data_IF_143014296071
#
_entry.id   IF_143014296071
#
_cell.length_a   1.000
_cell.length_b   1.000
_cell.length_c   1.000
_cell.angle_alpha   90.00
_cell.angle_beta   90.00
_cell.angle_gamma   90.00
#
_symmetry.space_group_name_H-M   'P 1'
#
loop_
_entity.id
_entity.type
_entity.pdbx_description
1 polymer ?
#
# COMPACT_ATOMS: atom_id res chain seq x y z
N UNK A 1 23.45 -8.39 -13.26
CA UNK A 1 22.08 -7.97 -12.37
C UNK A 1 21.43 -8.51 -12.28
N UNK A 2 20.32 -8.87 -13.49
CA UNK A 2 18.98 -9.76 -13.70
C UNK A 2 19.06 -11.38 -12.77
N UNK A 3 20.25 -11.82 -12.39
CA UNK A 3 19.86 -13.66 -11.40
C UNK A 3 19.96 -12.46 -10.46
N UNK A 4 20.49 -11.55 -9.75
CA UNK A 4 20.07 -11.25 -8.30
C UNK A 4 19.02 -10.52 -7.88
N UNK A 5 18.26 -9.80 -8.64
CA UNK A 5 16.95 -9.01 -8.69
C UNK A 5 15.90 -10.10 -9.18
N UNK A 6 16.26 -11.51 -9.91
CA UNK A 6 15.61 -12.82 -9.70
C UNK A 6 15.33 -13.82 -8.26
N UNK A 7 16.09 -13.13 -7.38
CA UNK A 7 16.38 -13.76 -6.29
C UNK A 7 15.05 -13.80 -5.04
N UNK A 8 14.40 -14.85 -4.54
CA UNK A 8 13.07 -14.63 -3.74
C UNK A 8 13.34 -13.27 -2.67
N UNK A 9 14.89 -13.35 -2.23
CA UNK A 9 15.12 -12.46 -1.62
C UNK A 9 15.54 -11.58 -1.60
N UNK A 10 15.84 -10.87 -2.68
CA UNK A 10 15.64 -9.56 -3.42
C UNK A 10 15.14 -8.55 -3.15
N UNK A 11 13.94 -8.46 -3.02
CA UNK A 11 13.12 -7.76 -2.27
C UNK A 11 12.82 -7.28 -1.22
N UNK A 12 12.41 -8.25 -0.25
CA UNK A 12 12.92 -8.56 1.37
C UNK A 12 13.77 -7.71 1.82
N UNK A 13 15.18 -8.46 1.63
CA UNK A 13 16.24 -7.48 1.86
C UNK A 13 16.68 -6.01 1.35
N UNK A 14 15.99 -5.52 0.36
CA UNK A 14 16.63 -4.59 -0.15
C UNK A 14 15.60 -3.58 0.70
N UNK A 15 13.85 -3.93 0.97
CA UNK A 15 13.18 -3.04 1.39
C UNK A 15 13.55 -2.82 2.70
N UNK A 16 13.91 -4.23 3.70
CA UNK A 16 14.49 -4.09 4.72
C UNK A 16 15.68 -2.97 4.91
N UNK A 17 16.84 -2.90 4.18
CA UNK A 17 17.50 -2.39 4.33
C UNK A 17 17.57 -0.91 3.77
N UNK A 18 16.47 -0.32 2.21
CA UNK A 18 16.29 0.73 2.42
C UNK A 18 15.86 1.38 3.54
N UNK A 19 14.28 0.60 4.07
CA UNK A 19 13.58 1.23 5.42
C UNK A 19 14.29 1.41 6.56
N UNK A 20 15.04 0.68 7.01
CA UNK A 20 15.67 0.87 8.11
C UNK A 20 16.70 2.22 7.81
N UNK A 21 17.40 2.03 6.74
CA UNK A 21 18.38 3.24 6.48
C UNK A 21 17.71 4.74 6.26
N UNK A 22 16.41 4.31 5.65
CA UNK A 22 15.40 5.50 6.24
C UNK A 22 14.99 6.23 7.68
N UNK A 23 14.73 4.76 7.91
CA UNK A 23 14.49 5.68 9.34
C UNK A 23 15.10 5.97 10.22
N UNK A 24 16.62 5.02 10.26
CA UNK A 24 18.07 5.53 10.86
C UNK A 24 17.98 7.10 10.62
N UNK A 25 18.22 7.33 8.93
CA UNK A 25 18.06 8.57 8.69
C UNK A 25 17.27 9.47 9.09
N UNK A 26 16.17 9.39 9.15
CA UNK A 26 14.90 10.67 9.73
C UNK A 26 15.44 10.60 11.24
N UNK A 27 15.44 9.41 11.84
CA UNK A 27 14.81 9.42 13.35
C UNK A 27 16.23 10.21 13.92
N UNK A 28 17.85 9.60 13.40
CA UNK A 28 18.76 10.46 14.12
C UNK A 28 19.57 10.92 13.30
N UNK A 29 19.31 11.46 12.05
CA UNK A 29 19.55 12.81 11.70
C UNK A 29 18.84 13.97 11.66
N UNK A 30 17.38 13.32 12.04
CA UNK A 30 16.89 14.82 11.37
C UNK A 30 15.51 14.78 13.08
N UNK A 31 16.34 14.36 14.29
CA UNK A 31 15.41 14.23 15.28
C UNK A 31 13.95 14.71 15.41
N UNK A 32 14.30 16.22 15.17
CA UNK A 32 13.12 17.79 15.76
C UNK A 32 12.11 17.82 14.31
N UNK A 33 12.59 16.72 13.35
CA UNK A 33 11.79 17.17 11.85
C UNK A 33 11.24 15.42 11.77
N UNK A 34 11.36 14.78 12.50
CA UNK A 34 10.65 13.44 12.43
C UNK A 34 8.87 13.25 12.26
N UNK A 35 8.38 14.30 13.20
CA UNK A 35 6.90 14.66 13.00
C UNK A 35 6.85 15.85 11.31
N UNK A 36 7.61 16.62 11.21
CA UNK A 36 7.59 17.61 9.87
C UNK A 36 7.54 16.72 8.82
N UNK A 37 8.56 15.63 8.56
CA UNK A 37 9.02 14.64 7.52
C UNK A 37 7.83 13.69 7.18
N UNK A 38 6.77 13.45 8.68
CA UNK A 38 5.76 13.13 8.48
C UNK A 38 4.00 13.64 7.66
N UNK A 39 4.44 14.80 8.08
CA UNK A 39 3.08 16.01 7.79
C UNK A 39 2.48 15.76 6.22
N UNK A 40 0.87 15.77 5.97
CA UNK A 40 0.23 16.14 4.73
C UNK A 40 1.36 17.09 3.91
N UNK A 41 1.44 16.69 2.37
CA UNK A 41 2.18 17.67 1.59
C UNK A 41 3.94 17.58 1.56
N UNK A 42 4.57 17.09 2.82
CA UNK A 42 6.08 16.65 3.15
C UNK A 42 6.43 15.97 2.03
N UNK A 43 7.72 15.37 2.09
CA UNK A 43 8.78 14.53 1.62
C UNK A 43 7.99 13.28 1.22
N UNK A 44 7.97 12.89 2.35
CA UNK A 44 6.90 11.23 2.25
C UNK A 44 5.95 10.61 1.23
N UNK A 45 4.78 11.94 1.54
CA UNK A 45 3.38 11.67 0.96
C UNK A 45 4.02 12.34 -0.97
N UNK A 46 4.89 13.31 -1.40
CA UNK A 46 5.42 13.33 -2.73
C UNK A 46 6.02 12.27 -3.28
N UNK A 47 6.94 11.57 -2.30
CA UNK A 47 7.38 10.06 -2.58
C UNK A 47 5.97 8.90 -2.92
N UNK A 48 5.69 9.01 -2.16
CA UNK A 48 4.31 8.36 -1.88
C UNK A 48 3.51 8.04 -3.32
N UNK A 49 2.87 9.52 -3.73
CA UNK A 49 2.29 9.52 -5.04
C UNK A 49 3.26 9.74 -6.56
N UNK A 50 4.18 10.34 -6.12
CA UNK A 50 5.37 9.67 -7.35
C UNK A 50 5.38 8.36 -7.90
N UNK A 51 5.35 7.37 -6.48
CA UNK A 51 5.36 5.78 -6.33
C UNK A 51 4.29 5.24 -7.11
N UNK A 52 3.14 6.13 -6.84
CA UNK A 52 1.77 5.16 -7.25
C UNK A 52 1.80 5.70 -8.64
N UNK A 53 2.00 7.19 -9.21
CA UNK A 53 2.11 7.09 -10.56
C UNK A 53 3.15 6.31 -11.32
N UNK A 54 4.33 5.93 -10.80
CA UNK A 54 4.81 5.14 -11.67
C UNK A 54 4.59 3.77 -11.80
N UNK A 55 3.76 3.45 -10.70
CA UNK A 55 3.16 1.78 -10.56
C UNK A 55 2.24 1.98 -11.82
N UNK A 56 1.22 2.98 -11.75
CA UNK A 56 0.41 3.06 -12.67
C UNK A 56 0.78 2.87 -14.36
N UNK A 57 2.03 3.58 -14.51
CA UNK A 57 2.82 3.41 -15.47
C UNK A 57 3.20 2.12 -15.86
N UNK A 58 3.83 1.96 -15.08
CA UNK A 58 4.75 0.56 -14.92
C UNK A 58 3.42 -0.74 -15.70
N UNK A 59 2.26 -0.60 -15.00
CA UNK A 59 1.10 -1.45 -15.20
C UNK A 59 0.44 -1.42 -16.61
N UNK A 60 0.56 0.24 -17.24
CA UNK A 60 0.56 0.39 -18.72
C UNK A 60 1.71 -0.65 -19.65
N UNK A 61 2.56 -0.41 -19.38
CA UNK A 61 3.97 -1.38 -19.65
C UNK A 61 3.51 -2.75 -19.67
N UNK A 62 3.24 -3.18 -19.07
CA UNK A 62 2.77 -4.75 -18.90
C UNK A 62 1.68 -5.52 -18.87
N UNK A 63 0.71 -4.51 -20.00
CA UNK A 63 -0.92 -4.74 -20.23
C UNK A 63 -0.49 -5.95 -20.94
N UNK A 64 -0.22 -6.13 -22.18
CA UNK A 64 0.51 -7.17 -23.19
C UNK A 64 1.17 -8.47 -22.19
N UNK A 65 1.47 -8.06 -21.42
CA UNK A 65 1.96 -9.68 -20.57
C UNK A 65 0.67 -10.37 -19.44
N UNK A 66 -0.18 -9.87 -19.55
CA UNK A 66 -1.27 -10.86 -18.84
C UNK A 66 -2.23 -11.36 -20.13
N UNK A 67 -2.39 -12.81 -19.48
CA UNK A 67 -3.35 -13.25 -20.51
C UNK A 67 -4.93 -12.82 -20.48
N UNK A 68 -5.32 -12.61 -19.03
CA UNK A 68 -6.42 -12.26 -19.20
C UNK A 68 -6.24 -10.34 -18.45
N UNK A 69 -6.48 -9.71 -19.90
CA UNK A 69 -5.89 -8.36 -19.94
C UNK A 69 -6.98 -7.49 -19.52
N UNK A 70 -8.25 -8.01 -19.33
CA UNK A 70 -9.84 -7.32 -19.09
C UNK A 70 -9.91 -7.20 -17.50
N UNK A 71 -9.19 -8.91 -16.89
CA UNK A 71 -9.91 -9.24 -15.78
C UNK A 71 -8.81 -8.65 -14.75
N UNK A 72 -8.14 -9.43 -14.86
CA UNK A 72 -6.75 -9.04 -13.64
C UNK A 72 -6.08 -8.02 -13.88
N UNK A 73 -5.73 -7.92 -14.94
CA UNK A 73 -4.74 -6.09 -15.50
C UNK A 73 -5.65 -4.97 -15.13
N UNK A 74 -7.32 -5.25 -15.75
CA UNK A 74 -7.99 -4.19 -15.22
C UNK A 74 -8.35 -4.13 -13.85
N UNK A 75 -8.18 -4.92 -13.18
CA UNK A 75 -8.63 -4.85 -11.97
C UNK A 75 -7.32 -4.08 -10.98
N UNK A 76 -6.07 -4.64 -11.61
CA UNK A 76 -4.83 -3.85 -10.60
C UNK A 76 -5.04 -2.82 -10.84
N UNK A 77 -4.66 -2.05 -12.44
CA UNK A 77 -4.85 -0.84 -12.61
C UNK A 77 -6.18 0.08 -11.91
N UNK A 78 -7.20 -0.46 -12.12
CA UNK A 78 -8.65 0.17 -11.05
C UNK A 78 -7.62 0.59 -9.44
N UNK A 79 -7.32 -0.56 -8.43
CA UNK A 79 -6.95 -0.74 -7.55
C UNK A 79 -6.07 0.51 -7.06
N UNK A 80 -4.71 0.53 -8.13
CA UNK A 80 -3.77 1.34 -8.06
C UNK A 80 -4.00 2.52 -8.47
N UNK A 81 -5.56 2.92 -9.29
CA UNK A 81 -5.66 4.04 -9.37
C UNK A 81 -6.57 5.00 -7.83
N UNK A 82 -7.89 3.84 -7.52
CA UNK A 82 -8.09 3.81 -5.97
C UNK A 82 -7.08 4.48 -5.28
N UNK A 83 -5.66 3.55 -4.99
CA UNK A 83 -4.77 3.98 -3.97
C UNK A 83 -4.56 5.42 -4.22
N UNK A 84 -3.80 5.70 -5.18
CA UNK A 84 -3.60 7.17 -5.85
C UNK A 84 -4.67 8.50 -5.63
N UNK A 85 -5.72 7.59 -5.71
CA UNK A 85 -6.91 9.23 -5.33
C UNK A 85 -7.02 9.26 -4.01
N UNK A 86 -6.83 7.89 -3.23
CA UNK A 86 -7.09 8.15 -1.77
C UNK A 86 -5.60 9.31 -1.10
N UNK A 87 -4.76 8.74 -1.71
CA UNK A 87 -3.55 9.47 -1.10
C UNK A 87 -3.67 11.16 -1.38
N UNK A 88 -4.12 11.32 -2.83
CA UNK A 88 -4.90 12.80 -3.19
C UNK A 88 -5.74 13.36 -2.15
N UNK A 89 -6.29 12.42 -1.42
CA UNK A 89 -7.62 13.09 -0.70
C UNK A 89 -8.51 13.48 -1.40
N UNK A 90 -9.13 12.96 -2.16
CA UNK A 90 -10.47 13.02 -3.40
C UNK A 90 -11.23 12.73 -2.05
N UNK A 91 -11.03 12.12 -1.18
CA UNK A 91 -12.37 11.63 -0.16
C UNK A 91 -12.82 13.14 0.31
N UNK A 92 -12.42 13.83 0.26
CA UNK A 92 -12.29 15.42 1.18
C UNK A 92 -13.15 16.38 -0.06
N UNK A 93 -12.32 16.09 -0.94
CA UNK A 93 -13.38 16.67 -2.24
C UNK A 93 -14.55 16.56 -2.64
N UNK A 94 -14.93 14.86 -2.12
CA UNK A 94 -16.19 14.62 -2.60
C UNK A 94 -17.22 14.51 -1.19
N UNK A 95 -17.35 14.86 -0.17
CA UNK A 95 -18.26 14.57 0.77
C UNK A 95 -18.22 16.21 1.32
N UNK A 96 -19.31 16.78 1.61
CA UNK A 96 -19.88 18.00 1.92
C UNK A 96 -19.57 17.95 3.82
N UNK A 97 -19.66 16.78 4.59
CA UNK A 97 -19.53 16.92 5.83
C UNK A 97 -17.78 16.49 6.52
N UNK A 98 -17.35 16.99 6.85
CA UNK A 98 -16.00 16.89 7.25
C UNK A 98 -15.35 15.41 8.23
N UNK A 99 -16.39 14.56 7.97
CA UNK A 99 -16.17 13.38 8.01
C UNK A 99 -15.41 12.21 7.48
N UNK A 100 -14.49 12.09 7.37
CA UNK A 100 -13.58 10.97 6.02
C UNK A 100 -14.99 9.71 6.06
N UNK A 101 -15.08 9.62 4.68
CA UNK A 101 -15.90 8.26 4.41
C UNK A 101 -15.22 6.99 4.58
N UNK A 102 -14.16 6.82 5.01
CA UNK A 102 -13.02 5.70 5.61
C UNK A 102 -13.51 5.36 7.19
N UNK A 103 -14.30 6.09 7.41
CA UNK A 103 -14.59 5.87 9.26
C UNK A 103 -15.58 5.10 9.12
N UNK A 104 -15.86 4.30 9.81
CA UNK A 104 -17.19 3.93 10.70
C UNK A 104 -18.33 4.70 10.83
N UNK A 105 -17.71 5.66 11.91
CA UNK A 105 -18.58 6.71 12.03
C UNK A 105 -19.09 7.69 10.75
N UNK A 106 -18.83 8.31 10.18
CA UNK A 106 -19.79 8.45 8.56
C UNK A 106 -20.36 8.04 8.05
N UNK A 107 -21.01 6.49 8.48
CA UNK A 107 -21.96 6.00 7.89
C UNK A 107 -22.94 5.86 9.03
N UNK A 108 -22.39 5.63 9.78
CA UNK A 108 -23.29 5.93 11.36
C UNK A 108 -24.00 7.14 12.23
N UNK A 109 -23.16 8.04 11.61
CA UNK A 109 -23.46 9.51 11.49
C UNK A 109 -25.07 9.92 11.05
N UNK A 110 -25.94 10.43 11.67
CA UNK A 110 -27.66 10.63 10.95
C UNK A 110 -27.41 11.78 10.23
N UNK A 111 -26.41 12.48 10.55
CA UNK A 111 -26.40 13.93 9.86
C UNK A 111 -25.52 13.95 8.51
N UNK A 112 -25.22 13.08 8.20
CA UNK A 112 -24.50 12.84 7.08
C UNK A 112 -25.11 12.52 5.62
N UNK A 113 -25.12 13.52 4.64
CA UNK A 113 -26.16 12.77 3.84
C UNK A 113 -26.17 11.73 3.23
N UNK A 114 -27.61 11.11 3.12
CA UNK A 114 -27.59 9.19 2.49
C UNK A 114 -27.17 9.05 1.38
N UNK A 115 -27.66 10.01 0.19
CA UNK A 115 -26.99 9.58 -0.97
C UNK A 115 -25.18 9.75 -1.02
N UNK A 116 -24.71 10.40 -0.05
CA UNK A 116 -23.04 10.26 0.15
C UNK A 116 -22.24 9.05 0.62
N UNK A 117 -23.54 8.47 1.72
CA UNK A 117 -23.27 6.90 2.14
C UNK A 117 -23.51 5.58 1.25
N UNK A 118 -24.43 6.13 0.55
CA UNK A 118 -24.68 5.45 -0.50
C UNK A 118 -23.46 4.81 -1.77
N UNK A 119 -23.18 6.16 -1.94
CA UNK A 119 -21.84 6.34 -3.12
C UNK A 119 -20.43 5.66 -2.81
N UNK A 120 -20.39 5.98 -1.54
CA UNK A 120 -18.83 6.03 -0.94
C UNK A 120 -19.31 4.27 -0.26
N UNK A 121 -20.21 4.04 -0.07
CA UNK A 121 -20.51 2.11 0.18
C UNK A 121 -20.48 1.45 -0.95
N UNK A 122 -21.56 2.27 -1.94
CA UNK A 122 -20.86 1.34 -3.65
C UNK A 122 -19.29 1.40 -4.06
N UNK A 123 -18.73 2.35 -3.67
CA UNK A 123 -17.18 2.48 -3.96
C UNK A 123 -16.73 1.26 -3.07
N UNK A 124 -16.71 1.42 -2.01
CA UNK A 124 -15.91 0.47 -1.37
C UNK A 124 -16.25 -0.81 -1.35
N UNK A 125 -17.71 -1.27 -1.52
CA UNK A 125 -17.88 -2.77 -1.96
C UNK A 125 -17.42 -2.92 -3.50
N UNK A 126 -17.19 -2.19 -4.32
CA UNK A 126 -16.17 -2.65 -5.39
C UNK A 126 -15.21 -2.56 -5.31
N UNK A 127 -14.60 -1.51 -4.49
CA UNK A 127 -12.82 -2.10 -3.60
C UNK A 127 -12.50 -3.39 -3.20
N UNK A 128 -13.61 -3.17 -2.49
CA UNK A 128 -13.61 -4.53 -1.57
C UNK A 128 -13.65 -5.94 -2.00
N UNK A 129 -14.79 -6.25 -3.39
CA UNK A 129 -15.22 -7.25 -4.20
C UNK A 129 -13.58 -7.29 -5.06
N UNK A 130 -13.19 -6.26 -5.34
CA UNK A 130 -11.94 -6.21 -6.57
C UNK A 130 -10.63 -7.12 -5.76
N UNK A 131 -10.51 -6.26 -4.53
CA UNK A 131 -9.56 -7.15 -3.64
C UNK A 131 -9.81 -8.85 -3.14
N UNK A 132 -11.21 -8.93 -2.50
CA UNK A 132 -11.31 -10.15 -2.44
C UNK A 132 -11.38 -11.42 -3.43
N UNK A 133 -12.09 -10.61 -4.94
CA UNK A 133 -11.87 -11.59 -6.15
C UNK A 133 -10.24 -11.93 -6.38
N UNK A 134 -9.43 -11.12 -6.17
CA UNK A 134 -7.79 -11.41 -6.39
C UNK A 134 -7.15 -12.06 -5.27
N UNK A 135 -7.83 -11.81 -3.70
CA UNK A 135 -7.74 -12.76 -3.36
C UNK A 135 -8.04 -14.57 -3.16
N UNK A 136 -9.53 -14.96 -3.56
CA UNK A 136 -9.38 -16.16 -3.78
C UNK A 136 -9.21 -16.73 -4.63
N UNK A 137 -8.80 -15.74 -6.19
CA UNK A 137 -8.37 -16.48 -7.33
C UNK A 137 -6.99 -16.81 -7.11
N UNK A 138 -5.95 -16.04 -6.55
CA UNK A 138 -4.60 -16.27 -6.49
C UNK A 138 -4.05 -17.11 -5.36
N UNK A 139 -4.52 -16.81 -3.78
CA UNK A 139 -4.24 -17.28 -2.87
C UNK A 139 -4.01 -18.76 -2.77
N UNK A 140 -4.68 -19.53 -2.86
CA UNK A 140 -3.71 -20.94 -3.59
C UNK A 140 -2.58 -21.44 -4.12
N UNK A 141 -2.43 -20.54 -5.29
CA UNK A 141 -1.36 -20.31 -6.49
C UNK A 141 0.15 -19.43 -5.06
N UNK A 142 -0.15 -18.27 -4.51
CA UNK A 142 0.55 -17.59 -3.78
C UNK A 142 0.85 -18.51 -3.12
N UNK A 143 0.54 -19.37 -2.17
CA UNK A 143 1.18 -20.09 -0.62
C UNK A 143 1.72 -21.14 -1.53
N UNK A 144 1.11 -21.90 -2.28
CA UNK A 144 2.18 -22.93 -2.83
C UNK A 144 3.46 -22.32 -3.85
N UNK A 145 3.25 -21.21 -4.39
CA UNK A 145 4.43 -20.56 -5.14
C UNK A 145 6.02 -20.20 -4.01
N UNK A 146 5.20 -19.12 -2.76
CA UNK A 146 6.09 -18.79 -1.66
C UNK A 146 6.92 -19.95 -1.20
N UNK A 147 6.02 -21.08 -0.71
CA UNK A 147 7.63 -22.12 -0.88
C UNK A 147 7.99 -22.90 -1.54
N UNK A 148 8.06 -22.57 -2.87
CA UNK A 148 8.34 -22.72 -4.33
C UNK A 148 9.93 -21.41 -4.25
N UNK A 149 10.05 -20.40 -3.56
CA UNK A 149 10.81 -19.56 -3.31
C UNK A 149 10.78 -18.77 -4.67
N UNK A 150 9.67 -18.88 -5.48
CA UNK A 150 9.05 -18.02 -6.50
C UNK A 150 9.12 -16.06 -5.89
N UNK A 151 10.26 -15.66 -6.61
CA UNK A 151 10.59 -13.91 -6.82
C UNK A 151 9.42 -13.18 -6.33
N UNK A 152 8.13 -13.34 -7.58
CA UNK A 152 7.55 -12.32 -7.65
C UNK A 152 6.28 -12.58 -6.13
N UNK A 153 5.83 -13.93 -6.06
CA UNK A 153 5.55 -14.18 -5.07
C UNK A 153 6.18 -13.68 -3.41
N UNK A 154 7.48 -13.68 -2.84
CA UNK A 154 7.98 -13.17 -2.32
C UNK A 154 8.14 -11.79 -1.85
N UNK A 155 7.89 -11.12 -3.14
CA UNK A 155 7.48 -9.36 -3.45
C UNK A 155 6.19 -9.28 -3.04
N UNK A 156 4.90 -10.16 -3.45
CA UNK A 156 3.57 -9.86 -3.31
C UNK A 156 4.09 -10.28 -1.63
N UNK A 157 4.59 -10.85 -1.22
CA UNK A 157 4.18 -11.18 0.21
C UNK A 157 5.01 -10.41 1.16
N UNK A 158 5.90 -9.46 0.76
CA UNK A 158 6.16 -8.29 1.19
C UNK A 158 5.59 -6.98 0.82
N UNK A 159 4.52 -6.82 0.18
CA UNK A 159 3.57 -5.99 -0.19
C UNK A 159 2.95 -5.95 0.67
N UNK A 160 1.91 -7.35 0.75
CA UNK A 160 1.24 -7.30 1.81
C UNK A 160 1.37 -7.35 3.54
N UNK A 161 2.96 -8.01 3.86
CA UNK A 161 3.04 -7.93 5.41
C UNK A 161 3.29 -6.69 5.49
N UNK A 162 3.67 -5.48 4.53
CA UNK A 162 4.18 -4.44 5.23
C UNK A 162 2.27 -3.43 4.70
N UNK A 163 1.98 -3.45 3.99
CA UNK A 163 0.37 -2.80 4.21
C UNK A 163 -0.66 -3.41 5.42
N UNK A 164 0.07 -4.60 5.84
CA UNK A 164 -1.04 -4.88 7.40
C UNK A 164 -0.41 -4.46 8.59
N UNK A 165 0.95 -4.26 8.42
CA UNK A 165 1.80 -3.51 9.75
C UNK A 165 1.68 -2.42 9.56
N UNK A 166 1.89 -1.63 8.33
CA UNK A 166 1.22 -0.20 8.41
C UNK A 166 0.09 0.21 8.98
N UNK A 167 -1.37 -0.30 9.07
CA UNK A 167 -2.24 -0.67 9.14
C UNK A 167 -2.25 -0.84 10.62
N UNK A 168 -1.74 -1.78 11.67
CA UNK A 168 -1.76 -2.28 12.81
C UNK A 168 -0.85 -1.00 13.20
N UNK A 169 -0.11 0.02 12.82
CA UNK A 169 0.79 0.71 13.68
C UNK A 169 -0.13 1.89 13.58
N UNK A 170 -1.16 2.49 12.40
CA UNK A 170 -2.34 3.76 12.72
C UNK A 170 -2.89 2.91 13.76
N UNK A 171 -3.69 2.06 13.51
CA UNK A 171 -4.19 1.73 14.90
C UNK A 171 -3.95 1.95 16.07
N UNK A 172 -2.57 2.00 16.33
CA UNK A 172 -1.78 1.19 17.70
C UNK A 172 -2.19 2.58 18.49
N UNK A 173 -1.90 4.11 18.17
CA UNK A 173 -2.35 5.01 19.47
C UNK A 173 -3.88 5.21 19.46
N UNK A 174 -4.73 4.89 18.30
CA UNK A 174 -6.03 5.49 18.83
C UNK A 174 -6.40 3.82 19.81
N UNK A 175 -6.17 2.64 19.78
CA UNK A 175 -5.89 1.49 20.51
C UNK A 175 -5.85 2.32 21.88
N UNK A 176 -4.18 2.36 21.93
CA UNK A 176 -3.52 2.70 23.55
C UNK A 176 -4.57 3.79 24.31
N UNK A 177 -5.31 4.96 23.26
CA UNK A 177 -5.91 5.99 24.12
C UNK A 177 -7.27 5.37 24.89
N UNK A 178 -7.91 4.08 23.92
CA UNK A 178 -8.94 3.24 24.23
C UNK A 178 -8.67 2.31 25.89
N UNK A 179 -7.33 1.83 25.82
CA UNK A 179 -7.15 0.75 26.38
C UNK A 179 -6.70 1.46 28.03
N UNK A 180 -6.59 2.67 28.17
CA UNK A 180 -5.76 3.57 29.25
C UNK A 180 -6.02 4.78 29.58
N UNK A 181 -8.15 5.07 29.53
CA UNK A 181 -8.78 5.66 29.94
C UNK A 181 -8.42 6.97 29.48
N UNK A 182 -8.28 7.14 28.34
CA UNK A 182 -7.57 8.34 27.74
C UNK A 182 -6.62 8.90 27.39
N UNK A 183 -5.99 8.28 27.79
CA UNK A 183 -4.47 8.61 28.26
C UNK A 183 -3.72 8.63 26.66
N UNK A 184 -3.22 9.28 26.19
CA UNK A 184 -2.86 9.30 24.18
C UNK A 184 -0.97 8.77 25.26
N UNK A 185 -0.34 8.66 24.13
CA UNK A 185 0.92 8.31 23.87
C UNK A 185 1.95 9.70 24.16
N UNK A 186 3.09 9.15 24.73
CA UNK A 186 3.84 9.90 24.93
C UNK A 186 4.45 10.55 23.09
N UNK A 187 4.28 11.61 23.00
CA UNK A 187 4.60 12.51 21.54
C UNK A 187 5.61 11.83 21.26
N UNK A 188 6.94 11.36 21.52
CA UNK A 188 8.31 10.50 21.23
C UNK A 188 7.85 9.03 20.47
N UNK A 189 6.88 8.14 21.05
CA UNK A 189 6.09 7.19 20.57
C UNK A 189 5.33 6.95 19.74
N UNK A 190 4.35 8.31 19.52
CA UNK A 190 3.16 8.60 18.41
C UNK A 190 4.22 8.90 17.05
N UNK A 191 5.57 9.90 17.49
CA UNK A 191 5.69 10.45 16.14
C UNK A 191 6.66 9.08 15.56
N UNK A 192 7.06 8.04 16.50
CA UNK A 192 7.69 6.89 15.94
C UNK A 192 6.53 5.68 15.01
N UNK A 193 5.45 6.19 15.67
CA UNK A 193 4.24 5.43 15.09
C UNK A 193 4.16 5.66 13.72
N UNK A 194 3.86 7.03 13.70
CA UNK A 194 3.67 7.77 12.18
C UNK A 194 4.79 7.58 11.40
N UNK A 195 5.98 7.96 11.96
CA UNK A 195 6.92 7.58 11.22
C UNK A 195 6.71 6.22 10.21
N UNK A 196 6.73 5.36 10.69
CA UNK A 196 6.79 3.83 10.97
C UNK A 196 5.48 3.37 9.87
N UNK A 197 4.48 4.32 9.86
CA UNK A 197 3.53 4.17 9.18
C UNK A 197 3.21 4.68 7.94
N UNK A 198 3.54 6.09 7.73
CA UNK A 198 3.92 6.77 6.80
C UNK A 198 5.16 6.37 5.60
N UNK A 199 6.41 6.11 6.36
CA UNK A 199 7.12 5.35 5.62
C UNK A 199 7.06 3.74 4.94
N UNK A 200 6.01 3.25 5.91
CA UNK A 200 5.90 1.98 5.43
C UNK A 200 5.24 2.18 4.01
N UNK A 201 4.20 2.88 4.40
CA UNK A 201 3.07 2.73 2.70
C UNK A 201 3.63 3.75 1.81
N UNK A 202 4.73 4.20 1.85
CA UNK A 202 5.44 5.15 0.64
C UNK A 202 6.05 3.83 0.07
N UNK A 203 6.78 2.67 0.56
CA UNK A 203 7.29 2.18 0.12
C UNK A 203 6.47 1.24 -0.79
N UNK A 204 5.05 1.01 -0.29
CA UNK A 204 4.06 -0.05 -1.00
C UNK A 204 4.23 -0.15 -2.51
N UNK A 205 4.19 0.93 -3.60
CA UNK A 205 3.88 1.42 -5.17
C UNK A 205 5.62 0.68 -5.70
N UNK A 206 6.24 1.16 -4.37
CA UNK A 206 7.34 0.69 -5.10
C UNK A 206 7.93 -1.12 -5.11
N UNK A 207 7.33 -1.17 -4.09
CA UNK A 207 7.29 -3.05 -3.97
C UNK A 207 6.80 -3.08 -4.92
N UNK A 208 5.24 -2.69 -5.04
CA UNK A 208 4.80 -3.38 -6.24
C UNK A 208 4.98 -3.09 -7.55
N UNK A 209 5.74 -2.48 -8.16
CA UNK A 209 6.62 -2.19 -9.73
C UNK A 209 7.62 -2.81 -9.34
N UNK A 210 8.69 -3.60 -8.18
CA UNK A 210 9.03 -4.68 -8.68
C UNK A 210 8.91 -5.86 -9.08
N UNK A 211 7.35 -5.67 -7.88
CA UNK A 211 6.77 -7.54 -8.42
C UNK A 211 6.41 -7.64 -9.84
N UNK A 212 5.76 -6.76 -10.26
CA UNK A 212 5.56 -6.24 -11.92
C UNK A 212 6.68 -6.72 -12.48
N UNK A 213 7.75 -5.84 -12.33
CA UNK A 213 9.17 -6.14 -13.04
C UNK A 213 9.92 -7.72 -12.99
N UNK A 214 9.56 -7.91 -11.65
CA UNK A 214 9.90 -9.46 -12.06
C UNK A 214 9.18 -10.74 -12.39
N UNK A 215 7.70 -9.98 -12.16
CA UNK A 215 6.73 -10.54 -13.38
C UNK A 215 7.06 -11.30 -14.90
N UNK A 216 7.25 -9.52 -15.25
CA UNK A 216 7.72 -9.34 -16.98
C UNK A 216 8.87 -10.20 -17.06
N UNK A 217 9.68 -10.11 -16.33
CA UNK A 217 11.74 -11.03 -16.62
C UNK A 217 11.18 -12.53 -16.52
N UNK A 218 10.00 -13.05 -15.75
CA UNK A 218 9.77 -14.44 -15.60
C UNK A 218 9.24 -14.77 -17.32
N UNK A 219 7.90 -13.93 -17.36
CA UNK A 219 7.51 -14.07 -18.55
C UNK A 219 8.46 -14.10 -19.80
N UNK A 220 9.19 -13.23 -20.03
CA UNK A 220 10.15 -13.43 -21.12
C UNK A 220 11.26 -14.52 -21.22
N UNK A 221 11.87 -15.00 -19.86
CA UNK A 221 11.92 -16.39 -19.32
C UNK A 221 11.97 -17.52 -20.27
N UNK A 222 10.21 -17.48 -19.51
CA UNK A 222 9.45 -18.48 -20.32
C UNK A 222 8.89 -18.82 -21.60
N UNK A 223 9.03 -17.50 -22.47
CA UNK A 223 9.27 -18.25 -23.85
C UNK A 223 10.26 -18.03 -24.48
N UNK A 224 11.59 -17.46 -23.74
CA UNK A 224 12.41 -18.09 -24.46
C UNK A 224 12.84 -19.53 -24.56
N UNK A 225 12.33 -20.19 -23.48
CA UNK A 225 12.80 -21.68 -23.13
C UNK A 225 11.90 -22.36 -24.13
N UNK A 226 10.23 -21.48 -24.27
CA UNK A 226 9.88 -22.37 -25.23
C UNK A 226 10.40 -22.45 -26.86
#
# INVERSE_FOLDING_TARGET
MKKIFMSPFFVPAAFLILWLSFMGTVYYGFPENVLKVTVEGELIENITHIGYVLLIGMLLVVCDDYKDRIRTWGILLFLAICALLREEGIQHHLSRTDTTPFKSRFFLNPNNPLSEKIIFGLVLLVVAGAVAYLAVKYSKHLVGSFFKLNPVTWSIAVLCTVGVCSKIVDRFPSNWKKAHGGVPLADETYALCQLVEESGEMFLPYIAIAALYQFRLQKEDSVQRN
#
